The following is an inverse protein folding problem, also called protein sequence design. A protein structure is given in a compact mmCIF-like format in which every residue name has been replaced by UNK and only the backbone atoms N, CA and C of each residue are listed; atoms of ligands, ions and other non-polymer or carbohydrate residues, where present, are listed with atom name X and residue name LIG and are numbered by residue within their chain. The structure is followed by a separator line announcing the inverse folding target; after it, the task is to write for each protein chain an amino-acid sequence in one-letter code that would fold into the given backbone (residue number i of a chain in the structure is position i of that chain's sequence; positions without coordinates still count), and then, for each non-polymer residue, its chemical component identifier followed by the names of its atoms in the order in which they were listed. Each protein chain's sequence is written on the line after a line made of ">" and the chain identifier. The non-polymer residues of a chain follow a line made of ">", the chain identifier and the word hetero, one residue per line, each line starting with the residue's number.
data_IF_457371598187
#
_entry.id   IF_457371598187
#
_cell.length_a   1.000
_cell.length_b   1.000
_cell.length_c   1.000
_cell.angle_alpha   90.00
_cell.angle_beta   90.00
_cell.angle_gamma   90.00
#
_symmetry.space_group_name_H-M   'P 1'
#
loop_
_entity.id
_entity.type
_entity.pdbx_description
1 polymer ?
#
# COMPACT_ATOMS: atom_id res chain seq x y z
N UNK A 1 -7.82 7.39 -2.00
CA UNK A 1 -7.34 6.64 -1.34
C UNK A 1 -8.06 5.22 -2.03
N UNK A 2 -9.07 5.07 -2.41
CA UNK A 2 -9.45 4.25 -3.02
C UNK A 2 -9.04 3.54 -4.07
N UNK A 3 -7.98 4.00 -4.74
CA UNK A 3 -6.80 3.66 -5.51
C UNK A 3 -6.00 2.44 -4.90
N UNK A 4 -5.70 1.27 -6.15
CA UNK A 4 -4.51 0.27 -5.61
C UNK A 4 -3.50 0.26 -4.89
N UNK A 5 -2.71 1.47 -5.71
CA UNK A 5 -1.60 1.82 -5.20
C UNK A 5 -1.42 2.78 -4.06
N UNK A 6 -2.74 3.21 -3.43
CA UNK A 6 -2.67 3.91 -2.37
C UNK A 6 -3.48 3.57 -0.91
N UNK A 7 -4.80 2.95 -0.73
CA UNK A 7 -4.98 2.45 0.65
C UNK A 7 -5.19 0.91 0.19
N UNK A 8 -5.35 0.24 -1.17
CA UNK A 8 -5.26 -1.09 -0.86
C UNK A 8 -4.11 -2.07 -1.14
N UNK A 9 -3.28 -1.26 -0.23
CA UNK A 9 -2.16 -1.64 -0.18
C UNK A 9 -2.01 -3.43 1.03
N UNK A 10 -2.94 -2.81 2.39
CA UNK A 10 -3.49 -3.79 3.42
C UNK A 10 -4.22 -4.97 3.13
N UNK A 11 -5.07 -4.98 1.94
CA UNK A 11 -5.82 -6.01 1.46
C UNK A 11 -4.85 -7.28 0.23
N UNK A 12 -4.09 -6.30 -0.66
CA UNK A 12 -3.27 -7.15 -1.11
C UNK A 12 -2.11 -7.71 -0.09
N UNK A 13 -1.43 -7.31 0.65
CA UNK A 13 -0.44 -7.76 1.94
C UNK A 13 -1.34 -8.93 2.58
N UNK A 14 -2.52 -9.40 2.67
CA UNK A 14 -2.98 -10.02 3.64
C UNK A 14 -3.27 -11.14 2.26
N UNK A 15 -3.61 -10.79 1.12
CA UNK A 15 -3.32 -11.62 -0.22
C UNK A 15 -2.46 -12.99 -0.57
N UNK A 16 -1.38 -11.96 -0.49
CA UNK A 16 -0.12 -12.05 -0.64
C UNK A 16 0.29 -13.15 0.46
N UNK A 17 0.06 -12.81 2.10
CA UNK A 17 0.55 -13.73 3.28
C UNK A 17 -0.44 -15.28 2.63
N UNK A 18 -1.99 -15.06 2.53
CA UNK A 18 -2.05 -16.35 2.41
C UNK A 18 -1.69 -16.94 0.85
N UNK A 19 -1.07 -16.51 0.18
CA UNK A 19 -0.72 -17.58 -1.20
C UNK A 19 0.58 -17.54 -0.81
N UNK A 20 1.55 -17.41 0.11
CA UNK A 20 2.54 -17.80 0.78
C UNK A 20 2.29 -18.82 1.85
N UNK A 21 1.09 -19.19 2.38
CA UNK A 21 0.73 -20.43 3.14
C UNK A 21 1.73 -20.44 4.14
N UNK A 22 2.91 -20.58 4.04
CA UNK A 22 3.66 -21.33 5.55
C UNK A 22 5.38 -20.17 5.69
N UNK A 23 5.79 -19.89 6.59
CA UNK A 23 6.64 -18.95 6.38
C UNK A 23 8.04 -19.38 5.20
N UNK A 24 8.58 -20.71 5.36
CA UNK A 24 9.08 -20.97 4.67
C UNK A 24 9.18 -20.80 3.01
N UNK A 25 7.96 -21.05 2.53
CA UNK A 25 7.56 -20.23 1.13
C UNK A 25 7.97 -18.78 1.16
N UNK A 26 8.00 -17.62 1.77
CA UNK A 26 7.88 -16.76 1.69
C UNK A 26 9.56 -16.11 0.66
N UNK A 27 11.09 -16.70 1.12
CA UNK A 27 11.64 -15.63 0.54
C UNK A 27 11.91 -16.40 -0.92
N UNK A 28 10.92 -18.03 -1.34
CA UNK A 28 10.97 -18.14 -2.68
C UNK A 28 9.81 -16.89 -3.74
N UNK A 29 8.65 -16.91 -3.07
CA UNK A 29 7.98 -16.09 -3.05
C UNK A 29 7.88 -15.20 -3.77
N UNK A 30 8.99 -14.30 -3.01
CA UNK A 30 9.67 -12.63 -2.95
C UNK A 30 10.62 -13.11 -4.23
N UNK A 31 11.40 -14.00 -4.36
CA UNK A 31 12.49 -14.23 -5.28
C UNK A 31 11.48 -14.07 -6.63
N UNK A 32 10.23 -14.87 -7.27
CA UNK A 32 9.42 -14.49 -7.92
C UNK A 32 9.43 -13.67 -8.46
N UNK A 33 8.35 -13.18 -7.38
CA UNK A 33 8.13 -11.88 -7.86
C UNK A 33 9.01 -10.90 -8.43
N UNK A 34 10.43 -10.72 -7.68
CA UNK A 34 11.05 -10.30 -7.94
C UNK A 34 11.80 -9.85 -9.32
N UNK A 35 12.20 -11.67 -9.34
CA UNK A 35 12.67 -11.61 -10.60
C UNK A 35 11.63 -11.54 -12.02
N UNK A 36 10.25 -11.45 -11.72
CA UNK A 36 9.39 -11.24 -12.49
C UNK A 36 9.11 -9.80 -12.27
N UNK A 37 9.82 -8.43 -11.88
CA UNK A 37 9.99 -7.05 -11.73
C UNK A 37 8.43 -6.93 -11.60
N UNK A 38 7.90 -7.40 -10.42
CA UNK A 38 6.74 -6.96 -9.80
C UNK A 38 6.99 -6.53 -8.23
N UNK A 39 6.38 -6.00 -7.86
CA UNK A 39 6.15 -5.46 -6.39
C UNK A 39 6.10 -6.43 -5.27
N UNK A 40 7.08 -6.31 -4.13
CA UNK A 40 6.69 -6.92 -2.78
C UNK A 40 5.24 -6.02 -1.80
N UNK A 41 4.52 -6.27 -1.95
CA UNK A 41 2.71 -5.13 -1.09
C UNK A 41 3.99 -4.79 0.26
N UNK A 42 3.41 -3.97 0.35
CA UNK A 42 3.98 -3.20 1.94
C UNK A 42 5.42 -2.93 1.88
N UNK A 43 5.99 -3.09 0.99
CA UNK A 43 7.63 -2.56 0.80
C UNK A 43 7.56 -1.10 -0.35
N UNK A 44 8.62 -0.30 0.55
CA UNK A 44 8.82 1.21 -0.17
C UNK A 44 7.78 2.12 0.37
N UNK A 45 8.47 3.34 0.28
CA UNK A 45 8.07 4.42 0.45
C UNK A 45 8.06 5.62 -0.45
N UNK A 46 7.35 6.39 -0.77
CA UNK A 46 7.68 7.93 -1.61
C UNK A 46 8.34 8.75 -0.69
N UNK A 47 8.48 8.89 0.71
CA UNK A 47 9.36 10.04 1.44
C UNK A 47 10.37 8.73 2.26
N UNK A 48 10.01 7.83 2.82
CA UNK A 48 11.15 7.17 4.00
C UNK A 48 11.85 6.12 3.20
N UNK A 49 13.00 6.46 3.21
CA UNK A 49 14.42 5.83 2.67
C UNK A 49 15.13 4.47 4.09
N UNK A 50 14.33 4.60 5.43
CA UNK A 50 14.60 3.65 6.49
C UNK A 50 13.21 3.07 6.84
N UNK A 51 12.63 2.31 7.74
CA UNK A 51 11.76 1.56 8.12
C UNK A 51 10.58 2.60 8.52
N UNK A 52 9.55 2.49 8.43
CA UNK A 52 8.48 2.93 8.50
C UNK A 52 8.31 3.17 10.07
N UNK A 53 7.97 4.63 10.87
CA UNK A 53 8.00 4.47 11.91
C UNK A 53 6.50 4.21 12.71
N UNK A 54 5.69 3.78 11.47
CA UNK A 54 4.19 3.33 11.94
C UNK A 54 4.58 1.82 12.17
N UNK A 55 5.77 1.37 11.32
CA UNK A 55 5.10 0.02 10.71
C UNK A 55 6.11 -1.01 12.52
N UNK A 56 6.84 -0.41 12.96
CA UNK A 56 7.80 -0.79 14.08
C UNK A 56 6.16 -0.82 15.00
N UNK A 57 5.59 0.13 15.14
CA UNK A 57 4.23 -0.03 16.52
C UNK A 57 3.10 -1.06 16.20
N UNK A 58 2.99 -1.10 14.82
CA UNK A 58 2.12 -2.42 13.99
C UNK A 58 2.63 -3.68 14.26
N UNK A 59 3.74 -3.85 14.20
CA UNK A 59 4.61 -5.19 14.28
C UNK A 59 4.72 -6.20 15.44
N UNK A 60 4.75 -5.07 16.34
CA UNK A 60 4.39 -5.44 17.97
C UNK A 60 2.55 -5.72 17.83
N UNK A 61 1.88 -5.27 17.89
CA UNK A 61 0.71 -5.43 17.79
C UNK A 61 0.16 -6.67 16.85
N UNK A 62 0.69 -6.92 15.50
CA UNK A 62 0.63 -8.40 14.92
C UNK A 62 0.91 -9.44 15.60
N UNK A 63 2.41 -9.68 16.42
CA UNK A 63 2.96 -10.50 16.21
C UNK A 63 1.57 -10.73 18.56
N UNK A 64 1.56 -9.85 19.29
CA UNK A 64 0.82 -10.36 20.16
C UNK A 64 -0.33 -10.57 19.71
N UNK A 65 -1.16 -10.24 18.83
CA UNK A 65 -2.88 -10.55 17.80
C UNK A 65 -2.81 -11.83 17.70
N UNK A 66 -1.33 -12.11 16.93
CA UNK A 66 -0.97 -13.59 16.36
C UNK A 66 -1.45 -14.54 17.80
N UNK A 67 -0.34 -14.24 18.41
CA UNK A 67 -0.38 -14.95 19.64
C UNK A 67 -1.66 -15.74 20.61
N UNK A 68 -2.32 -14.17 21.00
CA UNK A 68 -3.47 -14.63 22.03
C UNK A 68 -4.33 -14.87 20.57
N UNK A 69 -4.73 -14.52 19.51
CA UNK A 69 -5.89 -15.35 18.31
C UNK A 69 -5.39 -16.84 18.38
N UNK A 70 -4.31 -17.43 18.77
CA UNK A 70 -3.85 -18.89 18.63
C UNK A 70 -3.49 -18.89 17.15
N UNK A 71 -2.79 -18.33 15.80
CA UNK A 71 -2.70 -18.00 14.82
C UNK A 71 -1.60 -17.50 14.58
N UNK A 72 -0.35 -17.83 15.53
CA UNK A 72 1.25 -17.26 15.03
C UNK A 72 1.56 -17.13 13.59
N UNK A 73 1.49 -18.03 12.86
CA UNK A 73 1.74 -18.29 11.98
C UNK A 73 1.55 -17.21 10.63
N UNK A 74 0.42 -16.21 10.74
CA UNK A 74 0.43 -14.97 9.96
C UNK A 74 1.56 -13.72 10.04
N UNK A 75 1.90 -13.80 11.79
CA UNK A 75 3.13 -12.93 11.88
C UNK A 75 4.38 -13.85 11.70
N UNK A 76 4.73 -14.71 11.45
CA UNK A 76 5.75 -15.79 10.69
C UNK A 76 5.87 -15.80 9.34
N UNK A 77 4.54 -15.28 8.85
CA UNK A 77 5.17 -15.47 7.37
C UNK A 77 5.29 -14.20 7.26
N UNK A 78 4.90 -13.11 7.77
CA UNK A 78 5.30 -11.23 7.27
C UNK A 78 6.39 -11.11 7.75
N UNK A 79 6.88 -11.58 8.94
CA UNK A 79 8.14 -11.83 9.68
C UNK A 79 9.45 -12.49 8.37
N UNK A 80 8.63 -13.61 7.82
CA UNK A 80 10.03 -14.52 6.97
C UNK A 80 9.75 -13.32 5.27
N UNK A 81 9.20 -12.97 4.60
CA UNK A 81 8.93 -11.58 3.68
C UNK A 81 9.94 -10.58 4.48
N UNK A 82 9.95 -10.28 5.33
CA UNK A 82 10.96 -8.57 6.07
C UNK A 82 12.22 -9.11 5.80
N UNK A 83 12.51 -10.83 6.28
CA UNK A 83 14.20 -11.25 6.08
C UNK A 83 14.35 -11.58 4.79
N UNK A 84 13.22 -11.94 3.26
CA UNK A 84 13.42 -12.23 2.39
C UNK A 84 13.92 -10.64 1.54
N UNK A 85 13.25 -9.46 2.07
CA UNK A 85 13.25 -8.12 1.43
C UNK A 85 14.63 -7.62 2.31
N UNK A 86 15.65 -8.24 3.27
CA UNK A 86 16.34 -7.37 3.89
C UNK A 86 17.40 -6.84 2.98
N UNK A 87 18.28 -7.85 1.76
CA UNK A 87 19.10 -7.46 0.76
C UNK A 87 18.71 -5.84 0.03
N UNK A 88 17.21 -5.86 0.00
CA UNK A 88 16.70 -4.63 -0.76
C UNK A 88 16.36 -3.05 -0.28
N UNK A 89 17.29 -3.36 1.50
CA UNK A 89 17.40 -2.03 2.04
C UNK A 89 18.05 -1.23 1.99
N UNK A 90 19.63 -1.61 1.08
CA UNK A 90 20.44 -0.72 0.53
C UNK A 90 20.16 0.11 -0.71
N UNK A 91 18.70 -0.07 -1.18
CA UNK A 91 18.12 0.74 -1.91
C UNK A 91 17.13 1.46 -1.58
N UNK A 92 17.13 1.69 -0.18
CA UNK A 92 15.64 1.90 0.58
C UNK A 92 14.45 1.43 0.77
N UNK A 93 14.35 0.42 0.45
CA UNK A 93 13.09 -0.49 -0.16
C UNK A 93 12.84 -0.94 1.31
N UNK A 94 12.47 -0.64 2.21
CA UNK A 94 12.03 -1.28 3.66
C UNK A 94 10.14 -1.06 3.99
N UNK A 95 9.87 -1.83 5.15
CA UNK A 95 8.04 -1.99 5.25
C UNK A 95 7.62 -0.78 5.29
N UNK A 96 6.47 -0.69 4.99
CA UNK A 96 5.74 0.37 5.24
C UNK A 96 4.97 0.08 6.59
N UNK A 97 3.67 1.35 6.46
CA UNK A 97 2.93 0.89 7.65
C UNK A 97 1.37 0.16 6.95
N UNK A 98 1.11 -0.62 6.17
CA UNK A 98 0.06 -0.86 5.26
C UNK A 98 0.66 -2.80 5.90
N UNK A 99 2.09 -3.19 5.36
CA UNK A 99 2.41 -4.35 5.55
C UNK A 99 2.10 -5.23 7.27
N UNK A 100 2.08 -4.41 8.40
CA UNK A 100 1.04 -5.04 9.39
C UNK A 100 -0.42 -5.17 9.53
N UNK A 101 -0.67 -4.12 8.89
CA UNK A 101 -2.57 -3.77 9.21
C UNK A 101 -3.10 -4.20 8.41
N UNK A 102 -3.43 -5.10 7.12
CA UNK A 102 -3.61 -6.00 6.45
C UNK A 102 -4.15 -7.46 7.27
N UNK A 103 -2.98 -8.08 8.09
CA UNK A 103 -2.97 -9.19 9.06
C UNK A 103 -3.51 -8.72 9.98
N UNK A 104 -3.59 -8.19 10.95
CA UNK A 104 -4.12 -7.14 12.11
C UNK A 104 -5.73 -7.19 11.78
N UNK A 105 -6.77 -6.34 10.92
CA UNK A 105 -7.77 -6.47 10.46
C UNK A 105 -8.24 -8.17 9.80
N UNK A 106 -7.60 -9.15 9.47
CA UNK A 106 -7.88 -10.17 9.17
C UNK A 106 -8.13 -11.16 10.38
N UNK A 107 -7.38 -11.08 11.26
CA UNK A 107 -7.45 -11.75 12.69
C UNK A 107 -8.46 -11.32 13.75
N UNK A 108 -8.58 -9.62 13.48
CA UNK A 108 -10.06 -9.31 14.41
C UNK A 108 -11.65 -9.75 13.32
N UNK A 109 -11.60 -10.49 12.08
CA UNK A 109 -12.18 -10.87 11.85
C UNK A 109 -13.11 -9.79 10.70
N UNK A 110 -12.26 -8.52 9.81
CA UNK A 110 -12.41 -7.53 9.58
C UNK A 110 -12.96 -7.80 8.44
N UNK A 111 -14.06 -8.00 7.56
CA UNK A 111 -14.08 -8.13 5.94
C UNK A 111 -13.11 -7.10 4.86
N UNK A 112 -12.37 -7.86 4.07
CA UNK A 112 -11.11 -7.44 3.80
C UNK A 112 -11.44 -6.35 3.18
N UNK A 113 -12.91 -6.01 2.26
CA UNK A 113 -13.45 -4.76 1.37
C UNK A 113 -13.71 -3.47 2.98
N UNK A 114 -13.96 -3.30 3.54
CA UNK A 114 -13.41 -3.03 4.78
C UNK A 114 -12.37 -2.60 5.37
N UNK A 115 -11.30 -2.81 4.66
CA UNK A 115 -9.66 -2.29 5.35
C UNK A 115 -9.74 -0.73 4.60
N UNK A 116 -10.03 -0.63 3.83
CA UNK A 116 -9.84 0.77 2.96
C UNK A 116 -10.50 2.08 3.86
N UNK A 117 -12.05 1.24 3.88
CA UNK A 117 -12.90 2.55 4.84
C UNK A 117 -12.54 2.29 6.27
N UNK A 118 -11.69 1.49 6.79
CA UNK A 118 -10.81 1.84 8.52
C UNK A 118 -10.34 2.70 8.21
N UNK A 119 -9.16 2.42 7.17
CA UNK A 119 -8.05 3.56 6.87
C UNK A 119 -8.31 4.98 7.05
N UNK A 120 -10.06 5.05 6.36
CA UNK A 120 -10.17 6.18 5.90
C UNK A 120 -10.93 6.86 6.99
N UNK A 121 -11.78 6.40 7.83
CA UNK A 121 -12.08 6.68 9.67
C UNK A 121 -10.45 7.60 10.18
N UNK A 122 -9.25 6.88 10.03
CA UNK A 122 -8.45 6.67 10.47
C UNK A 122 -7.39 8.08 10.06
N UNK A 123 -7.62 8.31 8.75
CA UNK A 123 -7.45 9.51 8.03
C UNK A 123 -8.17 11.13 7.67
N UNK A 124 -9.48 10.95 8.23
CA UNK A 124 -10.56 12.05 8.04
C UNK A 124 -10.43 13.09 8.74
N UNK A 125 -9.84 12.78 10.34
CA UNK A 125 -8.83 13.87 10.75
C UNK A 125 -7.85 14.75 10.08
N UNK A 126 -6.92 13.88 9.53
CA UNK A 126 -6.41 14.65 8.83
C UNK A 126 -6.39 15.37 7.71
N UNK A 127 -7.27 14.76 6.85
CA UNK A 127 -7.64 15.34 5.81
C UNK A 127 -8.57 16.58 6.20
N UNK A 128 -9.43 16.57 7.62
CA UNK A 128 -10.21 17.87 7.57
C UNK A 128 -8.74 19.42 8.10
N UNK A 129 -7.91 18.52 9.21
CA UNK A 129 -7.03 19.77 9.40
C UNK A 129 -6.68 20.37 8.27
N UNK A 130 -6.33 19.98 6.89
CA UNK A 130 -5.46 20.05 5.73
C UNK A 130 -6.25 20.71 4.73
N UNK A 131 -7.97 20.49 5.29
CA UNK A 131 -8.96 21.47 4.41
C UNK A 131 -9.62 22.75 5.14
N UNK A 132 -9.15 22.80 6.91
CA UNK A 132 -8.73 23.89 7.25
C UNK A 132 -7.95 24.65 6.79
N UNK A 133 -6.68 24.03 7.23
CA UNK A 133 -5.80 25.02 6.81
C UNK A 133 -5.34 25.42 5.08
N UNK A 134 -5.82 25.00 4.47
CA UNK A 134 -5.92 25.30 2.81
C UNK A 134 -7.09 26.94 3.03
N UNK A 135 -8.27 26.81 3.68
CA UNK A 135 -9.28 27.70 3.66
C UNK A 135 -8.12 28.82 4.41
N UNK A 136 -8.00 29.11 5.58
CA UNK A 136 -6.97 30.11 6.29
C UNK A 136 -5.96 30.48 5.13
N UNK A 137 -5.63 29.97 4.41
CA UNK A 137 -4.32 30.16 3.45
C UNK A 137 -4.28 29.94 2.14
N UNK A 138 -5.37 30.41 1.16
CA UNK A 138 -6.11 29.98 0.10
C UNK A 138 -5.26 30.50 -0.37
N UNK A 139 -4.38 29.57 -1.41
CA UNK A 139 -3.57 29.52 -2.59
C UNK A 139 -4.58 28.45 -3.90
N UNK A 140 -4.69 28.79 -4.72
CA UNK A 140 -5.75 27.66 -5.80
C UNK A 140 -4.43 27.24 -6.03
N UNK A 141 -4.70 25.77 -6.25
CA UNK A 141 -3.96 24.84 -6.87
C UNK A 141 -3.97 24.27 -8.51
N UNK A 142 -3.01 25.06 -9.16
CA UNK A 142 -3.94 25.44 -11.20
C UNK A 142 -2.54 24.87 -11.69
N UNK A 143 -2.12 23.27 -11.61
CA UNK A 143 -1.68 22.57 -12.26
C UNK A 143 -1.53 23.11 -14.07
N UNK A 144 -0.69 23.11 -15.13
CA UNK A 144 -0.58 23.53 -15.80
C UNK A 144 -0.40 22.45 -16.85
N UNK A 145 -1.11 21.86 -17.87
CA UNK A 145 -1.07 20.52 -18.73
C UNK A 145 -0.05 20.73 -19.64
N UNK A 146 0.83 19.55 -20.41
CA UNK A 146 1.51 19.82 -21.60
C UNK A 146 0.90 19.41 -22.48
N UNK A 147 0.04 19.90 -23.80
CA UNK A 147 -0.31 19.38 -24.62
C UNK A 147 0.69 18.40 -25.86
N UNK A 148 0.17 17.21 -25.77
CA UNK A 148 1.26 16.35 -26.49
C UNK A 148 -0.22 15.85 -27.85
N UNK A 149 -1.22 16.73 -28.18
CA UNK A 149 -2.14 16.03 -29.22
C UNK A 149 -1.77 16.62 -30.48
N UNK A 150 -2.31 16.05 -31.34
CA UNK A 150 -1.83 16.91 -33.18
C UNK A 150 -2.83 18.24 -32.97
N UNK A 151 -2.20 19.43 -32.78
CA UNK A 151 -2.64 20.65 -32.81
C UNK A 151 -4.15 21.03 -33.55
N UNK A 152 -3.75 21.45 -34.89
CA UNK A 152 -4.62 21.89 -35.81
C UNK A 152 -5.03 20.49 -36.67
N UNK A 153 -6.60 20.42 -36.25
CA UNK A 153 -6.87 19.51 -37.42
C UNK A 153 -8.65 20.07 -38.30
N UNK A 154 -8.26 19.84 -39.15
CA UNK A 154 -9.19 20.65 -40.69
C UNK A 154 -10.83 19.91 -39.46
N UNK A 155 -11.97 20.62 -39.47
CA UNK A 155 -12.88 19.93 -39.20
C UNK A 155 -13.37 18.92 -40.75
N UNK A 156 -13.75 17.53 -40.66
CA UNK A 156 -14.36 16.58 -41.62
C UNK A 156 -15.98 17.13 -41.15
N UNK A 157 -16.69 17.68 -42.32
CA UNK A 157 -17.96 17.22 -41.99
C UNK A 157 -18.98 16.00 -41.87
N UNK A 158 -19.81 15.64 -41.12
CA UNK A 158 -20.06 14.41 -40.72
C UNK A 158 -20.58 13.28 -42.01
N UNK A 159 -20.90 14.16 -43.05
CA UNK A 159 -21.27 13.45 -44.19
C UNK A 159 -20.03 13.17 -45.22
N UNK A 160 -18.93 13.52 -44.69
CA UNK A 160 -17.90 13.03 -45.40
C UNK A 160 -16.80 12.33 -44.37
N UNK A 161 -16.94 11.62 -43.04
CA UNK A 161 -16.48 10.90 -42.48
C UNK A 161 -16.98 9.27 -42.56
N UNK A 162 -16.10 8.60 -42.87
CA UNK A 162 -16.39 7.61 -43.31
C UNK A 162 -17.33 6.69 -42.55
#
# INVERSE_FOLDING_TARGET
>A
LSGPSHGGAAENVMQMAKEIGKPENAADYVRNLLSNRERVMGFGHRVYKAEDPRAGHLRQGVKSLSEEIGQPEWYQILEAVVDAMKPYARRGIHVNVDFFAGVIYYLNGIPQDLFVPIFAVGRIPGWTIQVVDQFRHNILIRPLLQYTGRREREYVPVSERG
#
